data_IF_797111314406
#
_entry.id   IF_797111314406
#
_cell.length_a   1.000
_cell.length_b   1.000
_cell.length_c   1.000
_cell.angle_alpha   90.00
_cell.angle_beta   90.00
_cell.angle_gamma   90.00
#
_symmetry.space_group_name_H-M   'P 1'
#
loop_
_entity.id
_entity.type
_entity.pdbx_description
1 polymer ?
#
# COMPACT_ATOMS: atom_id res chain seq x y z
N UNK A 1 23.50 19.64 2.26
CA UNK A 1 23.01 18.89 3.32
C UNK A 1 21.93 17.57 3.08
N UNK A 2 23.08 16.35 3.08
CA UNK A 2 22.29 15.49 2.91
C UNK A 2 22.48 14.61 4.71
N UNK A 3 21.20 13.98 4.87
CA UNK A 3 20.99 12.96 6.44
C UNK A 3 19.96 13.10 6.71
N UNK A 4 19.06 12.61 6.15
CA UNK A 4 17.87 11.70 6.40
C UNK A 4 17.25 10.07 6.18
N UNK A 5 17.92 9.67 5.86
CA UNK A 5 17.60 8.11 4.92
C UNK A 5 18.30 7.11 5.44
N UNK A 6 18.76 6.90 6.31
CA UNK A 6 19.55 5.73 7.04
C UNK A 6 18.50 5.33 8.36
N UNK A 7 17.31 6.13 8.93
CA UNK A 7 16.74 5.75 9.79
C UNK A 7 15.80 4.41 9.80
N UNK A 8 15.41 4.41 8.65
CA UNK A 8 13.92 3.50 8.04
C UNK A 8 14.90 1.57 8.17
N UNK A 9 16.04 1.61 7.44
CA UNK A 9 16.96 0.14 7.33
C UNK A 9 17.25 -0.69 9.10
N UNK A 10 17.51 0.64 9.64
CA UNK A 10 17.69 0.66 11.16
C UNK A 10 16.87 -0.46 11.68
N UNK A 11 15.31 0.36 11.66
CA UNK A 11 14.34 -0.26 12.50
C UNK A 11 13.70 -1.75 12.13
N UNK A 12 13.76 -2.24 10.84
CA UNK A 12 13.24 -3.21 10.83
C UNK A 12 14.31 -4.46 10.86
N UNK A 13 15.52 -3.89 11.11
CA UNK A 13 16.58 -5.20 11.56
C UNK A 13 16.69 -5.39 12.91
N UNK A 14 16.38 -4.36 13.89
CA UNK A 14 16.02 -3.78 15.20
C UNK A 14 15.12 -4.92 15.34
N UNK A 15 13.95 -5.38 14.75
CA UNK A 15 13.21 -5.97 14.92
C UNK A 15 13.10 -7.25 14.81
N UNK A 16 13.82 -8.20 13.54
CA UNK A 16 14.27 -9.28 13.62
C UNK A 16 15.71 -9.73 14.61
N UNK A 17 16.43 -8.76 15.45
CA UNK A 17 17.13 -9.02 16.07
C UNK A 17 16.22 -9.35 17.36
N UNK A 18 15.28 -8.71 17.96
CA UNK A 18 14.46 -8.45 19.02
C UNK A 18 13.99 -9.90 18.47
N UNK A 19 12.69 -10.45 17.14
CA UNK A 19 12.49 -11.29 17.14
C UNK A 19 13.14 -12.49 17.95
N UNK A 20 14.47 -12.53 17.34
CA UNK A 20 15.76 -14.07 17.52
C UNK A 20 15.75 -13.57 18.89
N UNK A 21 16.52 -12.31 19.63
CA UNK A 21 16.74 -12.28 20.81
C UNK A 21 15.71 -12.75 21.90
N UNK A 22 14.61 -12.75 21.21
CA UNK A 22 13.19 -13.20 22.22
C UNK A 22 12.77 -14.15 22.06
N UNK A 23 13.31 -14.79 21.15
CA UNK A 23 12.71 -16.45 21.05
C UNK A 23 14.12 -17.15 21.75
N UNK A 24 15.48 -16.63 21.60
CA UNK A 24 16.42 -17.19 22.60
C UNK A 24 16.22 -16.88 23.77
N UNK A 25 15.73 -15.98 24.65
CA UNK A 25 15.29 -15.67 25.98
C UNK A 25 14.34 -16.58 26.19
N UNK A 26 13.17 -16.97 25.23
CA UNK A 26 12.40 -17.82 25.92
C UNK A 26 12.84 -19.35 26.02
N UNK A 27 13.53 -19.77 24.97
CA UNK A 27 13.90 -21.26 25.41
C UNK A 27 14.95 -21.13 26.65
N UNK A 28 15.48 -20.29 26.92
CA UNK A 28 16.60 -19.83 28.32
C UNK A 28 15.69 -20.13 29.38
N UNK A 29 14.23 -18.91 29.17
CA UNK A 29 13.19 -19.21 31.00
C UNK A 29 12.38 -20.13 31.64
N UNK A 30 12.10 -21.46 30.85
CA UNK A 30 11.41 -22.38 31.01
C UNK A 30 11.05 -22.39 32.59
N UNK A 31 11.75 -21.08 33.52
CA UNK A 31 11.19 -21.44 35.22
C UNK A 31 10.61 -19.80 35.05
N UNK A 32 9.26 -19.71 35.24
CA UNK A 32 8.76 -18.30 36.05
C UNK A 32 8.70 -16.90 35.02
N UNK A 33 7.62 -16.77 34.71
CA UNK A 33 6.78 -15.41 34.22
C UNK A 33 6.05 -15.38 33.34
N UNK A 34 5.06 -15.18 33.51
CA UNK A 34 3.88 -14.55 32.39
C UNK A 34 3.96 -15.28 31.49
N UNK A 35 3.92 -16.29 30.87
CA UNK A 35 3.68 -16.90 29.12
C UNK A 35 2.74 -16.60 28.21
N UNK A 36 1.60 -16.71 29.61
CA UNK A 36 0.23 -16.02 28.42
C UNK A 36 0.45 -15.36 27.66
N UNK A 37 0.83 -13.82 28.09
CA UNK A 37 0.67 -12.67 27.02
C UNK A 37 1.82 -12.73 26.08
N UNK A 38 2.79 -13.49 26.13
CA UNK A 38 3.84 -13.15 25.21
C UNK A 38 3.34 -14.31 24.06
N UNK A 39 2.80 -15.69 25.04
CA UNK A 39 2.30 -16.50 23.36
C UNK A 39 1.44 -15.83 22.40
N UNK A 40 0.30 -15.18 22.97
CA UNK A 40 -0.79 -14.39 22.19
C UNK A 40 0.03 -13.42 21.32
N UNK A 41 1.31 -12.32 21.69
CA UNK A 41 1.98 -11.60 20.74
C UNK A 41 2.64 -12.54 20.02
N UNK A 42 2.88 -13.73 19.81
CA UNK A 42 3.71 -14.01 19.38
C UNK A 42 3.14 -15.35 18.24
N UNK A 43 1.56 -15.28 19.05
CA UNK A 43 0.66 -16.28 17.59
C UNK A 43 0.66 -14.99 16.82
N UNK A 44 -0.05 -13.73 16.78
CA UNK A 44 -0.45 -12.57 16.48
C UNK A 44 1.00 -12.26 15.38
N UNK A 45 2.20 -12.23 15.72
CA UNK A 45 3.25 -11.96 14.92
C UNK A 45 2.85 -12.94 13.97
N UNK A 46 2.99 -14.45 14.34
CA UNK A 46 3.23 -14.97 13.00
C UNK A 46 2.21 -15.27 12.06
N UNK A 47 0.99 -14.78 12.86
CA UNK A 47 -0.44 -14.48 11.73
C UNK A 47 0.06 -13.17 11.07
N UNK A 48 0.18 -12.33 11.34
CA UNK A 48 0.47 -11.09 10.51
C UNK A 48 2.05 -11.47 8.93
N UNK A 49 3.26 -12.02 10.01
CA UNK A 49 3.76 -12.75 8.72
C UNK A 49 3.01 -13.69 7.62
N UNK A 50 1.85 -14.42 7.99
CA UNK A 50 1.41 -15.67 7.31
C UNK A 50 0.67 -14.76 6.10
N UNK A 51 -0.11 -13.73 6.91
CA UNK A 51 -0.82 -12.61 5.67
C UNK A 51 0.12 -12.40 4.78
N UNK A 52 1.40 -11.62 5.03
CA UNK A 52 2.50 -10.83 4.33
C UNK A 52 3.02 -11.74 3.03
N UNK A 53 2.71 -12.63 3.44
CA UNK A 53 3.90 -13.74 2.67
C UNK A 53 2.97 -14.25 1.69
N UNK A 54 1.34 -14.42 2.19
CA UNK A 54 0.60 -14.62 1.50
C UNK A 54 0.26 -13.72 -0.12
N UNK A 55 0.26 -12.39 0.31
CA UNK A 55 -0.18 -11.60 0.09
C UNK A 55 0.88 -11.06 -1.12
N UNK A 56 2.37 -11.32 -0.81
CA UNK A 56 3.75 -11.05 -1.96
C UNK A 56 3.46 -12.10 -2.91
N UNK A 57 3.03 -13.89 -2.56
CA UNK A 57 2.81 -14.54 -3.68
C UNK A 57 1.02 -14.45 -4.57
N UNK A 58 0.28 -13.40 -4.00
CA UNK A 58 -0.61 -13.27 -4.81
C UNK A 58 -0.33 -11.65 -5.65
N UNK A 59 0.46 -10.80 -5.23
CA UNK A 59 1.21 -9.88 -5.84
C UNK A 59 2.14 -10.29 -7.16
N UNK A 60 2.87 -11.69 -7.21
CA UNK A 60 3.68 -12.09 -8.00
C UNK A 60 2.58 -12.91 -9.06
N UNK A 61 1.53 -13.58 -8.64
CA UNK A 61 0.50 -13.80 -9.85
C UNK A 61 -0.03 -12.57 -10.53
N UNK A 62 -0.49 -11.71 -9.39
CA UNK A 62 -0.93 -10.68 -10.38
C UNK A 62 -0.41 -10.07 -11.89
N UNK A 63 1.26 -10.02 -11.01
CA UNK A 63 2.38 -9.20 -12.43
C UNK A 63 1.88 -9.99 -13.55
N UNK A 64 1.87 -11.55 -13.78
CA UNK A 64 1.57 -12.35 -14.84
C UNK A 64 0.48 -12.50 -15.74
N UNK A 65 -0.43 -11.60 -15.37
CA UNK A 65 -1.99 -11.62 -15.36
C UNK A 65 -1.88 -10.58 -16.83
N UNK A 66 -2.52 -11.05 -17.98
CA UNK A 66 -2.23 -10.43 -19.63
C UNK A 66 -3.55 -9.35 -18.89
N UNK A 67 -4.83 -9.46 -18.57
CA UNK A 67 -5.69 -8.44 -18.39
C UNK A 67 -5.92 -7.75 -17.50
N UNK A 68 -5.75 -6.13 -17.99
CA UNK A 68 -5.23 -5.18 -17.13
C UNK A 68 -6.78 -4.80 -16.23
N UNK A 69 -7.87 -5.01 -16.67
CA UNK A 69 -8.74 -5.02 -15.78
C UNK A 69 -8.71 -5.85 -14.35
N UNK A 70 -8.55 -6.69 -14.83
CA UNK A 70 -8.33 -7.60 -13.31
C UNK A 70 -7.22 -7.26 -12.51
N UNK A 71 -5.69 -6.95 -13.41
CA UNK A 71 -4.79 -6.55 -12.99
C UNK A 71 -4.93 -5.26 -11.77
N UNK A 72 -6.07 -4.62 -12.39
CA UNK A 72 -6.48 -3.60 -11.36
C UNK A 72 -7.19 -3.48 -9.92
N UNK A 73 -7.96 -4.47 -10.33
CA UNK A 73 -8.61 -4.77 -9.07
C UNK A 73 -7.81 -5.67 -8.18
N UNK A 74 -7.33 -6.78 -8.60
CA UNK A 74 -6.07 -7.50 -7.82
C UNK A 74 -5.43 -6.58 -7.08
N UNK A 75 -4.33 -5.48 -7.43
CA UNK A 75 -3.88 -4.59 -6.92
C UNK A 75 -4.33 -3.74 -6.30
N UNK A 76 -5.90 -3.17 -6.58
CA UNK A 76 -6.92 -2.48 -5.60
C UNK A 76 -7.16 -3.22 -4.23
N UNK A 77 -7.53 -4.88 -4.62
CA UNK A 77 -7.48 -5.81 -3.09
C UNK A 77 -6.17 -5.73 -2.51
N UNK A 78 -4.92 -6.05 -3.19
CA UNK A 78 -3.63 -6.40 -1.94
C UNK A 78 -3.70 -4.51 -1.40
N UNK A 79 -3.63 -3.79 -2.30
CA UNK A 79 -3.26 -2.61 -1.25
C UNK A 79 -4.48 -2.43 -0.20
N UNK A 80 -5.58 -2.94 -0.48
CA UNK A 80 -6.45 -2.75 0.94
C UNK A 80 -6.20 -3.74 2.33
N UNK A 81 -5.84 -4.66 1.71
CA UNK A 81 -5.20 -6.07 2.80
C UNK A 81 -4.11 -4.96 3.67
N UNK A 82 -3.28 -4.66 2.58
CA UNK A 82 -1.87 -3.90 3.19
C UNK A 82 -2.54 -2.79 3.88
N UNK A 83 -3.66 -1.97 3.73
CA UNK A 83 -4.21 -1.07 4.71
C UNK A 83 -4.73 -1.53 5.75
N UNK A 84 -5.08 -2.84 6.29
CA UNK A 84 -5.52 -3.45 7.06
C UNK A 84 -3.95 -3.71 8.00
N UNK A 85 -2.85 -3.84 7.41
CA UNK A 85 -1.90 -4.62 8.23
C UNK A 85 -1.29 -3.15 8.50
N UNK A 86 -1.29 -2.31 7.96
CA UNK A 86 -0.92 -0.90 8.62
C UNK A 86 -1.44 -0.28 9.99
N UNK A 87 -2.47 -0.59 10.62
CA UNK A 87 -2.62 -0.46 11.83
C UNK A 87 -2.15 -1.60 12.72
N UNK A 88 -1.27 -3.05 12.39
CA UNK A 88 -0.36 -3.38 13.36
C UNK A 88 0.83 -3.03 12.90
N UNK A 89 1.28 -2.98 11.96
CA UNK A 89 2.86 -2.34 11.71
C UNK A 89 2.46 -1.30 10.21
N UNK A 90 3.13 0.44 10.60
CA UNK A 90 3.28 1.32 9.55
C UNK A 90 4.50 0.81 8.73
N UNK A 91 4.95 0.13 9.36
CA UNK A 91 5.94 -0.16 7.62
C UNK A 91 5.01 -0.94 6.60
N UNK A 92 4.01 -1.25 6.72
CA UNK A 92 3.59 -1.53 5.51
C UNK A 92 2.72 -0.34 4.63
N UNK A 93 3.13 0.59 5.22
CA UNK A 93 2.91 1.48 4.30
C UNK A 93 3.75 1.70 2.71
N UNK A 94 5.35 1.01 3.13
CA UNK A 94 5.69 1.44 2.25
C UNK A 94 5.27 0.03 0.71
N UNK A 95 4.87 -1.39 1.24
CA UNK A 95 4.38 -1.85 0.44
C UNK A 95 2.73 -1.75 0.19
N UNK A 96 2.05 -1.06 0.36
CA UNK A 96 0.99 -0.23 0.16
C UNK A 96 1.41 0.61 -1.57
N UNK A 97 2.02 1.41 -1.00
CA UNK A 97 2.68 2.58 -2.19
C UNK A 97 3.35 2.06 -3.22
N UNK A 98 4.02 0.85 -2.60
CA UNK A 98 4.64 -0.20 -4.35
C UNK A 98 3.49 -0.49 -4.90
N UNK A 99 2.49 -1.45 -4.48
CA UNK A 99 1.05 -1.65 -4.88
C UNK A 99 0.64 -0.63 -5.97
N UNK A 100 0.22 0.52 -5.33
CA UNK A 100 -0.54 1.62 -5.76
C UNK A 100 0.30 2.32 -7.39
N UNK A 101 1.65 2.62 -6.91
CA UNK A 101 2.77 2.53 -8.03
C UNK A 101 2.38 2.19 -9.32
N UNK A 102 2.35 0.67 -9.26
CA UNK A 102 2.15 -0.39 -9.88
C UNK A 102 0.91 -0.15 -10.26
N UNK A 103 -0.72 -0.16 -10.01
CA UNK A 103 -1.44 0.36 -10.40
C UNK A 103 -1.96 1.56 -10.96
N UNK A 104 -1.39 2.79 -10.63
CA UNK A 104 -1.54 3.79 -11.29
C UNK A 104 -0.79 4.16 -12.50
N UNK A 105 0.44 2.84 -12.86
CA UNK A 105 0.87 2.91 -14.36
C UNK A 105 0.15 2.33 -15.34
N UNK A 106 -0.72 1.24 -14.53
CA UNK A 106 -1.73 0.77 -15.71
C UNK A 106 -2.61 1.40 -16.03
N UNK A 107 -3.10 3.06 -15.62
CA UNK A 107 -3.99 3.69 -16.06
C UNK A 107 -4.40 3.97 -17.36
N UNK A 108 -3.09 4.69 -17.93
CA UNK A 108 -3.38 4.90 -19.59
C UNK A 108 -3.91 3.86 -20.38
N UNK A 109 -3.39 2.42 -20.42
CA UNK A 109 -4.32 1.39 -20.98
C UNK A 109 -5.75 1.02 -20.51
N UNK A 110 -5.51 0.93 -19.22
CA UNK A 110 -7.06 0.68 -18.43
C UNK A 110 -8.09 1.76 -19.13
N UNK A 111 -7.77 2.70 -19.39
CA UNK A 111 -9.10 3.91 -19.53
C UNK A 111 -8.60 3.73 -21.14
N UNK A 112 -8.18 3.27 -22.13
CA UNK A 112 -8.20 3.21 -23.15
C UNK A 112 -9.35 1.87 -23.60
N UNK A 113 -8.78 1.02 -23.16
CA UNK A 113 -9.58 -0.44 -23.12
C UNK A 113 -10.95 -0.38 -22.29
N UNK A 114 -11.04 0.43 -21.54
CA UNK A 114 -12.71 0.48 -20.84
C UNK A 114 -13.17 1.65 -21.94
N UNK A 115 -12.61 2.74 -22.31
CA UNK A 115 -13.76 3.39 -23.61
C UNK A 115 -13.92 2.99 -24.72
N UNK A 116 -12.82 1.78 -24.85
CA UNK A 116 -13.44 0.87 -26.00
C UNK A 116 -14.86 0.27 -26.08
N UNK A 117 -14.08 -0.41 -24.53
CA UNK A 117 -15.23 -1.73 -24.36
C UNK A 117 -16.51 -0.80 -24.13
N UNK A 118 -16.71 0.42 -23.44
CA UNK A 118 -17.79 1.65 -23.45
C UNK A 118 -18.79 1.91 -24.51
N UNK A 119 -18.03 2.13 -25.84
CA UNK A 119 -18.31 2.52 -27.10
C UNK A 119 -18.84 1.36 -27.65
N UNK A 120 -18.43 -0.15 -27.37
CA UNK A 120 -18.64 -0.96 -27.78
C UNK A 120 -20.46 -1.96 -27.08
N UNK A 121 -20.56 -0.75 -25.84
CA UNK A 121 -21.60 -1.12 -25.57
C UNK A 121 -22.51 0.05 -25.57
N UNK A 122 -22.23 1.17 -26.20
CA UNK A 122 -23.62 2.35 -26.47
C UNK A 122 -23.25 3.15 -25.52
N UNK A 123 -22.01 3.21 -24.77
CA UNK A 123 -21.80 4.13 -24.08
C UNK A 123 -22.89 4.27 -22.28
N UNK A 124 -23.59 3.02 -22.19
CA UNK A 124 -24.44 2.79 -21.00
C UNK A 124 -23.34 3.14 -19.46
N UNK A 125 -21.87 2.73 -19.76
CA UNK A 125 -21.58 2.87 -18.22
C UNK A 125 -20.82 3.97 -18.39
N UNK A 126 -20.98 4.63 -17.42
CA UNK A 126 -20.43 5.86 -16.50
C UNK A 126 -18.69 5.67 -16.87
N UNK A 127 -17.77 6.99 -16.85
CA UNK A 127 -16.43 6.91 -16.58
C UNK A 127 -15.87 5.93 -15.14
N UNK A 128 -15.40 5.35 -15.87
CA UNK A 128 -14.62 3.88 -14.60
C UNK A 128 -14.47 4.77 -13.55
N UNK A 129 -14.37 4.64 -12.14
CA UNK A 129 -14.09 4.85 -11.05
C UNK A 129 -11.94 4.19 -10.86
N UNK A 130 -11.46 5.41 -11.12
CA UNK A 130 -10.02 4.80 -10.78
C UNK A 130 -9.34 5.50 -9.35
N UNK A 131 -9.27 4.77 -8.13
CA UNK A 131 -9.54 5.44 -6.94
C UNK A 131 -7.95 5.28 -6.56
N UNK A 132 -6.88 4.43 -7.62
CA UNK A 132 -5.48 4.09 -7.04
C UNK A 132 -5.06 5.22 -6.60
N UNK A 133 -5.00 6.53 -7.45
CA UNK A 133 -4.20 7.69 -7.31
C UNK A 133 -4.50 8.43 -5.93
N UNK A 134 -5.70 8.42 -5.46
CA UNK A 134 -6.30 8.81 -4.36
C UNK A 134 -5.80 8.50 -3.03
N UNK A 135 -5.50 7.02 -3.27
CA UNK A 135 -5.34 6.33 -2.05
C UNK A 135 -3.86 6.05 -2.09
N UNK A 136 -3.09 6.39 -3.04
CA UNK A 136 -1.67 7.00 -3.08
C UNK A 136 -1.30 8.19 -2.45
N UNK A 137 -2.12 9.18 -2.80
CA UNK A 137 -1.91 10.08 -2.56
C UNK A 137 -2.02 10.38 -0.80
N UNK A 138 -2.98 9.93 -0.14
CA UNK A 138 -3.32 9.44 1.12
C UNK A 138 -2.22 9.03 1.70
N UNK A 139 -1.48 7.81 1.09
CA UNK A 139 -0.44 6.33 1.51
C UNK A 139 0.67 7.81 1.53
N UNK A 140 1.15 8.55 0.87
CA UNK A 140 2.29 9.69 0.89
C UNK A 140 2.19 10.69 1.68
N UNK A 141 0.70 10.84 2.34
CA UNK A 141 0.61 12.47 2.90
C UNK A 141 0.85 11.29 4.36
N UNK A 142 0.22 10.66 4.43
CA UNK A 142 0.40 9.42 5.95
C UNK A 142 2.05 9.34 6.32
N UNK A 143 2.64 9.29 5.31
CA UNK A 143 4.00 8.85 5.53
C UNK A 143 5.21 10.16 5.15
N UNK A 144 4.83 11.39 5.48
CA UNK A 144 5.16 12.56 5.62
C UNK A 144 5.53 12.74 4.25
N UNK A 145 5.65 12.68 3.27
CA UNK A 145 6.02 12.62 1.35
C UNK A 145 5.14 13.76 1.05
N UNK A 146 4.85 14.60 1.37
CA UNK A 146 4.01 15.20 1.00
C UNK A 146 3.99 15.88 -0.60
N UNK A 147 5.70 16.37 -0.86
CA UNK A 147 5.60 16.52 -2.32
C UNK A 147 5.24 15.46 -3.37
N UNK A 148 5.61 14.10 -2.93
CA UNK A 148 4.78 12.98 -3.61
C UNK A 148 3.38 13.05 -3.79
N UNK A 149 2.97 13.20 -2.63
CA UNK A 149 1.45 13.15 -2.44
C UNK A 149 0.85 14.37 -3.52
N UNK A 150 1.47 15.61 -3.53
CA UNK A 150 1.17 16.48 -4.72
C UNK A 150 0.88 16.16 -5.59
N UNK A 151 2.68 15.97 -6.27
CA UNK A 151 2.57 15.38 -7.37
C UNK A 151 1.74 14.38 -7.98
N UNK A 152 1.51 13.22 -7.51
CA UNK A 152 0.93 12.15 -8.19
C UNK A 152 -1.06 12.28 -7.87
N UNK A 153 -1.12 13.77 -7.18
CA UNK A 153 -2.44 14.32 -7.42
C UNK A 153 -2.41 15.35 -9.11
N UNK A 154 -1.50 15.81 -9.26
CA UNK A 154 -1.33 16.45 -10.37
C UNK A 154 -0.99 15.59 -11.78
N UNK A 155 -0.54 14.51 -11.42
CA UNK A 155 -0.59 13.81 -12.28
C UNK A 155 -1.47 13.21 -12.72
N UNK A 156 -2.60 12.68 -11.74
CA UNK A 156 -4.37 12.33 -11.83
C UNK A 156 -4.76 13.41 -12.31
N UNK A 157 -4.95 14.61 -12.47
CA UNK A 157 -5.81 15.87 -13.39
C UNK A 157 -4.97 15.57 -14.54
N UNK A 158 -3.66 15.38 -15.13
CA UNK A 158 -3.53 15.82 -16.18
C UNK A 158 -4.06 14.18 -17.08
N UNK A 159 -4.00 13.27 -16.50
CA UNK A 159 -4.56 12.49 -17.09
C UNK A 159 -5.98 11.72 -17.19
N UNK A 160 -6.65 13.22 -16.38
CA UNK A 160 -7.75 12.95 -16.61
C UNK A 160 -8.57 12.14 -15.54
N UNK A 161 -8.08 11.84 -14.90
CA UNK A 161 -8.79 10.77 -13.84
C UNK A 161 -9.71 11.50 -13.02
N UNK A 162 -11.14 10.91 -12.70
CA UNK A 162 -12.13 11.32 -12.21
C UNK A 162 -12.01 10.73 -10.57
N UNK A 163 -12.37 11.65 -9.91
CA UNK A 163 -12.37 11.49 -8.55
C UNK A 163 -13.20 11.96 -7.34
N UNK A 164 -14.39 11.66 -6.79
CA UNK A 164 -15.17 11.95 -6.33
C UNK A 164 -14.56 13.55 -5.28
N UNK A 165 -13.41 13.48 -4.74
CA UNK A 165 -12.56 14.28 -3.94
C UNK A 165 -12.05 14.89 -4.80
N UNK A 166 -12.62 16.39 -5.33
CA UNK A 166 -11.38 16.82 -6.61
C UNK A 166 -9.54 16.95 -5.57
N UNK A 167 -8.89 16.35 -6.76
CA UNK A 167 -7.47 16.60 -6.65
C UNK A 167 -6.93 17.75 -6.58
N UNK A 168 -7.67 18.50 -7.00
CA UNK A 168 -7.37 20.39 -6.77
C UNK A 168 -7.60 20.86 -5.14
N UNK A 169 -8.23 20.31 -4.55
CA UNK A 169 -8.81 20.71 -3.39
C UNK A 169 -7.65 19.68 -2.72
N UNK A 170 -7.35 18.76 -2.85
CA UNK A 170 -6.07 18.09 -2.20
C UNK A 170 -5.19 18.72 -2.37
N UNK A 171 -4.47 18.84 -3.25
CA UNK A 171 -3.10 19.76 -3.63
C UNK A 171 -3.66 20.99 -2.77
N UNK A 172 -4.58 21.64 -2.47
CA UNK A 172 -4.39 23.09 -1.98
C UNK A 172 -4.56 22.72 -0.41
N UNK A 173 -4.73 21.78 -0.13
CA UNK A 173 -4.49 21.11 1.49
C UNK A 173 -3.37 20.73 1.50
N UNK A 174 -2.57 19.91 0.98
CA UNK A 174 -1.26 19.77 0.89
C UNK A 174 -0.44 20.51 0.52
N UNK A 175 -0.15 21.60 0.13
CA UNK A 175 0.26 23.30 -0.40
C UNK A 175 0.40 23.90 1.08
N UNK A 176 -0.54 23.85 2.06
CA UNK A 176 -0.47 24.34 3.51
C UNK A 176 0.21 23.81 4.56
N UNK A 177 0.83 22.43 3.49
CA UNK A 177 1.43 21.68 5.20
C UNK A 177 3.04 21.88 4.80
N UNK A 178 3.42 22.00 3.67
CA UNK A 178 4.92 22.41 3.60
C UNK A 178 5.11 24.31 3.72
#
# INVERSE_FOLDING_TARGET
MFGLFNNKKNQSVERDKRLKYFIEMTKRRQDSVNTFGLRDEINKLKTIKSKENKLKTVLNEVEQKSDIVMKHFSYMHIASEYKRLIKEDPKYYHHQIEVLKKDCALFPRFIHQEREDNKNLGNQHGDPNYSSFRELAIAYERTGEIEEAIKISRKAIELGVKDNTSFENRIKKLEKKL
#
